data_IF_250260569567
#
_entry.id   IF_250260569567
#
_cell.length_a   1.000
_cell.length_b   1.000
_cell.length_c   1.000
_cell.angle_alpha   90.00
_cell.angle_beta   90.00
_cell.angle_gamma   90.00
#
_symmetry.space_group_name_H-M   'P 1'
#
loop_
_entity.id
_entity.type
_entity.pdbx_description
1 polymer ?
#
# COMPACT_ATOMS: atom_id res chain seq x y z
N UNK A 1 0.11 -3.16 -9.35
CA UNK A 1 1.32 -4.20 -9.12
C UNK A 1 0.34 -5.61 -8.28
N UNK A 2 -0.17 -4.62 -7.10
CA UNK A 2 -0.45 -6.57 -6.04
C UNK A 2 -1.73 -7.00 -6.64
N UNK A 3 -2.45 -6.02 -6.99
CA UNK A 3 -4.51 -6.45 -7.55
C UNK A 3 -3.81 -7.54 -8.73
N UNK A 4 -3.26 -6.97 -9.63
CA UNK A 4 -2.96 -8.16 -11.22
C UNK A 4 -1.90 -9.48 -10.38
N UNK A 5 -1.87 -9.83 -9.21
CA UNK A 5 -1.12 -10.94 -8.63
C UNK A 5 -1.88 -11.54 -7.95
N UNK A 6 -3.52 -10.74 -7.96
CA UNK A 6 -4.39 -11.59 -6.80
C UNK A 6 -4.30 -10.88 -5.27
N UNK A 7 -3.68 -9.65 -5.06
CA UNK A 7 -3.57 -10.07 -3.70
C UNK A 7 -4.48 -7.96 -3.88
N UNK A 8 -5.32 -8.35 -2.99
CA UNK A 8 -6.13 -7.18 -2.62
C UNK A 8 -5.73 -5.92 -1.38
N UNK A 9 -5.02 -5.12 -1.69
CA UNK A 9 -4.87 -3.92 -0.44
C UNK A 9 -5.55 -2.75 -0.69
N UNK A 10 -5.30 -1.86 0.35
CA UNK A 10 -6.12 -0.53 0.17
C UNK A 10 -4.96 -0.13 0.48
N UNK A 11 -4.75 1.11 -0.27
CA UNK A 11 -3.79 2.33 -0.43
C UNK A 11 -4.15 3.36 0.51
N UNK A 12 -3.47 4.31 1.31
CA UNK A 12 -3.86 5.09 2.19
C UNK A 12 -3.96 6.70 1.68
N UNK A 13 -4.17 6.74 0.38
CA UNK A 13 -5.57 7.68 0.03
C UNK A 13 -6.72 7.67 0.10
N UNK A 14 -7.09 8.75 1.06
CA UNK A 14 -8.59 8.92 1.58
C UNK A 14 -9.59 8.12 0.53
N UNK A 15 -9.83 7.43 0.62
CA UNK A 15 -10.72 6.25 -0.80
C UNK A 15 -11.90 6.95 -0.47
N UNK A 16 -12.71 8.00 -0.62
CA UNK A 16 -13.88 8.47 -0.09
C UNK A 16 -14.08 10.03 -0.37
N UNK A 17 -13.43 10.65 -1.03
CA UNK A 17 -13.39 12.05 -1.71
C UNK A 17 -12.84 12.29 -2.72
N UNK A 18 -12.97 12.86 -3.94
CA UNK A 18 -12.43 13.03 -5.22
C UNK A 18 -11.03 14.06 -5.47
N UNK A 19 -10.47 13.83 -4.00
CA UNK A 19 -9.32 14.37 -3.28
C UNK A 19 -7.92 13.59 -3.07
N UNK A 20 -7.07 13.77 -4.16
CA UNK A 20 -5.87 12.98 -3.74
C UNK A 20 -5.13 13.49 -1.59
N UNK A 21 -5.53 13.09 -1.07
CA UNK A 21 -5.64 13.40 0.55
C UNK A 21 -5.20 12.27 1.34
N UNK A 22 -3.53 12.17 2.11
CA UNK A 22 -3.35 11.65 3.13
C UNK A 22 -4.03 11.12 3.95
N UNK A 23 -4.41 9.81 4.25
CA UNK A 23 -5.21 9.66 5.63
C UNK A 23 -5.17 10.52 6.73
N UNK A 24 -6.28 11.03 7.08
CA UNK A 24 -6.27 12.29 8.29
C UNK A 24 -5.91 11.28 9.65
N UNK A 25 -5.83 9.52 9.58
CA UNK A 25 -5.60 9.26 10.89
C UNK A 25 -3.91 9.13 10.93
N UNK A 26 -3.08 8.83 9.42
CA UNK A 26 -1.67 8.89 9.53
C UNK A 26 -1.06 10.59 9.93
N UNK A 27 -2.09 11.85 9.28
CA UNK A 27 -1.25 12.77 9.41
C UNK A 27 -1.61 13.64 11.10
N UNK A 28 -2.38 12.71 12.11
CA UNK A 28 -2.93 12.90 13.09
C UNK A 28 -1.86 12.42 14.08
N UNK A 29 -0.92 11.01 13.57
CA UNK A 29 -0.13 10.54 14.46
C UNK A 29 1.47 11.44 14.23
N UNK A 30 1.21 12.36 13.31
CA UNK A 30 2.31 13.35 12.75
C UNK A 30 3.26 12.93 11.89
N UNK A 31 2.39 12.23 11.03
CA UNK A 31 3.41 11.76 9.59
C UNK A 31 3.26 12.76 8.35
N UNK A 32 4.63 12.76 7.92
CA UNK A 32 4.42 13.99 6.86
C UNK A 32 3.72 13.73 5.45
N UNK A 33 3.19 14.32 5.07
CA UNK A 33 2.04 13.82 3.96
C UNK A 33 2.87 12.77 2.89
N UNK A 34 3.81 12.81 2.16
CA UNK A 34 5.12 12.41 1.47
C UNK A 34 4.99 10.66 1.74
N UNK A 35 5.32 10.89 3.27
CA UNK A 35 5.04 9.71 3.59
C UNK A 35 3.36 8.64 4.14
N UNK A 36 2.83 9.92 4.66
CA UNK A 36 1.14 9.44 4.44
C UNK A 36 0.48 8.86 3.55
N UNK A 37 1.13 8.87 2.35
CA UNK A 37 0.45 8.94 1.08
C UNK A 37 0.77 7.61 0.59
N UNK A 38 2.26 7.42 1.11
CA UNK A 38 3.27 6.25 0.24
C UNK A 38 2.12 5.09 1.01
N UNK A 39 1.23 5.02 1.91
CA UNK A 39 1.34 3.73 3.18
C UNK A 39 0.45 2.91 2.17
N UNK A 40 0.68 1.77 2.74
CA UNK A 40 -0.12 0.35 2.45
C UNK A 40 -0.62 -0.40 3.15
N UNK A 41 -2.17 -0.71 3.49
CA UNK A 41 -2.50 -1.49 4.72
C UNK A 41 -3.63 -3.18 3.65
N UNK A 42 -2.54 -3.62 4.46
CA UNK A 42 -3.06 -5.21 4.10
C UNK A 42 -3.59 -5.61 5.55
N UNK A 43 -5.37 -6.47 5.44
CA UNK A 43 -6.13 -6.70 6.42
C UNK A 43 -6.03 -8.11 6.39
N UNK A 44 -6.36 -9.17 7.28
CA UNK A 44 -6.73 -10.61 7.28
C UNK A 44 -7.67 -10.61 7.94
N UNK A 45 -8.45 -11.43 7.22
CA UNK A 45 -9.70 -12.11 7.91
C UNK A 45 -9.38 -13.51 8.40
N UNK A 46 -10.64 -14.34 8.32
CA UNK A 46 -10.78 -15.61 8.51
C UNK A 46 -10.72 -16.54 8.01
N UNK A 47 -10.74 -15.93 6.59
CA UNK A 47 -10.20 -17.34 5.99
C UNK A 47 -8.75 -17.59 4.85
N UNK A 48 -8.05 -16.40 5.82
CA UNK A 48 -6.81 -16.08 5.33
C UNK A 48 -5.72 -17.40 5.95
N UNK A 49 -5.21 -18.01 4.99
CA UNK A 49 -3.94 -19.12 5.37
C UNK A 49 -2.72 -18.03 5.62
N UNK A 50 -1.57 -19.32 6.05
CA UNK A 50 -0.25 -19.31 5.53
C UNK A 50 0.25 -19.07 4.23
N UNK A 51 0.03 -19.48 4.07
CA UNK A 51 0.06 -19.99 2.36
C UNK A 51 0.09 -18.46 1.46
N UNK A 52 -1.34 -17.59 1.89
CA UNK A 52 -1.37 -16.37 1.20
C UNK A 52 0.01 -16.10 1.45
N UNK A 53 0.09 -15.68 2.87
CA UNK A 53 1.39 -15.40 3.54
C UNK A 53 2.60 -14.95 2.28
N UNK A 54 2.73 -16.46 2.96
CA UNK A 54 3.98 -16.52 1.45
C UNK A 54 3.80 -15.92 0.52
N UNK A 55 2.67 -16.22 -0.17
CA UNK A 55 3.08 -15.92 -1.46
C UNK A 55 2.56 -14.30 -1.11
N UNK A 56 1.97 -13.47 -0.75
CA UNK A 56 2.36 -12.28 -0.60
C UNK A 56 3.91 -11.79 -0.04
N UNK A 57 4.45 -12.69 0.53
CA UNK A 57 6.00 -12.29 0.98
C UNK A 57 6.66 -12.75 -0.31
N UNK A 58 6.64 -13.57 -1.11
CA UNK A 58 7.13 -13.61 -2.07
C UNK A 58 7.08 -12.81 -3.20
N UNK A 59 6.05 -11.90 -3.20
CA UNK A 59 5.81 -10.98 -4.71
C UNK A 59 5.80 -9.57 -4.01
N UNK A 60 5.71 -8.94 -2.61
CA UNK A 60 5.72 -8.01 -2.01
C UNK A 60 6.80 -7.31 -2.28
N UNK A 61 8.27 -7.70 -2.20
CA UNK A 61 9.54 -6.96 -2.07
C UNK A 61 9.90 -6.87 -3.83
N UNK A 62 9.30 -7.00 -4.54
CA UNK A 62 9.67 -6.83 -6.14
C UNK A 62 8.50 -5.63 -6.52
N UNK A 63 7.56 -5.46 -5.81
CA UNK A 63 6.66 -5.01 -6.18
C UNK A 63 6.96 -3.47 -5.65
N UNK A 64 7.18 -2.90 -4.47
CA UNK A 64 7.98 -2.15 -3.70
C UNK A 64 9.15 -1.64 -4.21
N UNK A 65 10.02 -2.51 -4.79
CA UNK A 65 11.42 -1.96 -5.69
C UNK A 65 10.91 -1.49 -7.27
N UNK A 66 9.79 -2.12 -7.74
CA UNK A 66 9.49 -1.30 -9.14
C UNK A 66 8.70 -0.35 -8.94
N UNK A 67 7.89 0.42 -7.53
CA UNK A 67 7.20 1.34 -6.88
C UNK A 67 8.37 2.17 -6.99
N UNK A 68 9.77 2.08 -6.21
CA UNK A 68 10.73 2.78 -5.67
C UNK A 68 11.18 3.34 -7.55
N UNK A 69 11.43 2.93 -7.99
CA UNK A 69 11.95 2.88 -9.35
C UNK A 69 10.92 4.07 -10.30
N UNK A 70 9.80 3.48 -10.70
CA UNK A 70 8.85 4.63 -10.75
C UNK A 70 9.48 6.26 -10.20
N UNK A 71 9.05 5.60 -8.74
CA UNK A 71 9.05 7.06 -8.40
C UNK A 71 10.39 7.68 -8.40
N UNK A 72 11.85 7.20 -8.52
CA UNK A 72 12.79 7.89 -8.80
C UNK A 72 13.08 8.24 -10.20
N UNK A 73 11.92 8.03 -11.21
CA UNK A 73 11.69 8.26 -12.15
C UNK A 73 11.00 9.45 -12.65
N UNK A 74 9.80 9.89 -11.60
CA UNK A 74 9.24 10.77 -11.67
C UNK A 74 9.57 12.09 -10.73
N UNK A 75 10.39 12.15 -10.55
CA UNK A 75 11.50 13.56 -9.81
C UNK A 75 12.37 14.14 -11.05
#
# INVERSE_FOLDING_TARGET
>A
FLDSQGISASSAAACSSNSFQASHVLRALGLKNEIALSALRLSLGKDNCEADIDKLMSILPEVVERSRLIWSMSQ
#
